data_IF_936895074238
#
_entry.id   IF_936895074238
#
_cell.length_a   1.000
_cell.length_b   1.000
_cell.length_c   1.000
_cell.angle_alpha   90.00
_cell.angle_beta   90.00
_cell.angle_gamma   90.00
#
_symmetry.space_group_name_H-M   'P 1'
#
loop_
_entity.id
_entity.type
_entity.pdbx_description
1 polymer ?
#
# COMPACT_ATOMS: atom_id res chain seq x y z
N UNK A 1 8.23 -3.23 -8.50
CA UNK A 1 8.67 -2.21 -7.48
C UNK A 1 9.37 -1.82 -8.82
N UNK A 2 10.60 -2.20 -9.20
CA UNK A 2 11.25 -1.73 -10.71
C UNK A 2 10.75 -1.16 -11.31
N UNK A 3 9.02 -2.18 -11.96
CA UNK A 3 8.69 -2.40 -13.02
C UNK A 3 7.98 -0.89 -13.14
N UNK A 4 7.64 -0.31 -11.62
CA UNK A 4 6.80 0.96 -11.82
C UNK A 4 7.65 2.27 -12.15
N UNK A 5 8.65 1.89 -11.61
CA UNK A 5 10.00 2.97 -11.79
C UNK A 5 10.34 3.10 -13.54
N UNK A 6 10.58 2.10 -13.94
CA UNK A 6 10.83 2.10 -15.48
C UNK A 6 9.98 2.26 -16.51
N UNK A 7 8.49 1.83 -15.94
CA UNK A 7 7.39 2.39 -16.80
C UNK A 7 7.22 4.03 -16.74
N UNK A 8 7.43 4.58 -15.36
CA UNK A 8 7.17 5.79 -15.58
C UNK A 8 8.04 6.76 -16.15
N UNK A 9 9.31 6.33 -16.31
CA UNK A 9 10.46 6.62 -16.89
C UNK A 9 10.33 6.97 -18.42
N UNK A 10 10.08 5.80 -18.55
CA UNK A 10 9.70 5.30 -20.50
C UNK A 10 8.70 6.48 -20.72
N UNK A 11 7.45 6.10 -19.84
CA UNK A 11 5.93 7.20 -20.32
C UNK A 11 6.75 8.74 -20.33
N UNK A 12 7.66 9.23 -19.56
CA UNK A 12 8.05 10.06 -19.54
C UNK A 12 9.07 11.09 -20.87
N UNK A 13 10.23 9.93 -21.19
CA UNK A 13 11.27 9.68 -22.54
C UNK A 13 9.95 9.90 -23.38
N UNK A 14 9.45 8.68 -23.79
CA UNK A 14 8.27 8.87 -25.24
C UNK A 14 7.40 10.12 -25.06
N UNK A 15 6.97 10.62 -24.22
CA UNK A 15 6.02 11.96 -24.32
C UNK A 15 7.05 12.68 -25.02
N UNK A 16 8.18 13.30 -24.08
CA UNK A 16 9.34 14.49 -24.66
C UNK A 16 9.66 13.76 -25.95
N UNK A 17 9.92 13.25 -26.57
CA UNK A 17 10.24 12.05 -27.67
C UNK A 17 9.02 12.45 -28.58
N UNK A 18 8.05 12.16 -28.63
CA UNK A 18 6.65 12.21 -29.51
C UNK A 18 6.43 14.01 -29.76
N UNK A 19 6.77 14.94 -28.48
CA UNK A 19 6.13 16.11 -28.34
C UNK A 19 8.16 17.07 -29.58
N UNK A 20 8.71 16.34 -29.66
CA UNK A 20 9.95 17.13 -30.30
C UNK A 20 9.71 16.35 -31.90
N UNK A 21 9.30 14.95 -31.91
CA UNK A 21 9.05 14.89 -33.60
C UNK A 21 8.25 15.14 -34.32
N UNK A 22 7.08 15.40 -33.43
CA UNK A 22 5.99 16.17 -34.09
C UNK A 22 6.35 18.01 -34.75
N UNK A 23 7.70 18.03 -34.29
CA UNK A 23 7.64 19.71 -35.12
C UNK A 23 8.85 19.17 -35.83
N UNK A 24 9.26 17.89 -35.82
CA UNK A 24 9.99 17.94 -36.92
C UNK A 24 9.38 17.52 -38.14
N UNK A 25 10.19 17.42 -39.24
CA UNK A 25 9.89 17.28 -41.20
C UNK A 25 9.57 15.77 -40.92
N UNK A 26 8.88 15.23 -41.39
CA UNK A 26 8.58 13.83 -41.68
C UNK A 26 9.67 12.65 -42.24
N UNK A 27 9.84 11.95 -41.04
CA UNK A 27 11.25 11.16 -41.53
C UNK A 27 12.14 11.38 -40.54
N UNK A 28 12.29 12.83 -39.49
CA UNK A 28 12.83 12.75 -39.22
C UNK A 28 12.93 12.28 -37.46
N UNK A 29 14.01 11.76 -36.87
CA UNK A 29 13.87 11.08 -35.21
C UNK A 29 14.61 12.56 -34.56
N UNK A 30 14.07 12.21 -32.82
CA UNK A 30 14.52 12.78 -31.83
C UNK A 30 16.16 12.98 -31.80
N UNK A 31 17.06 13.11 -32.01
CA UNK A 31 18.73 13.11 -31.44
C UNK A 31 18.47 13.51 -30.16
N UNK A 32 17.70 14.59 -29.35
CA UNK A 32 18.04 14.76 -27.76
C UNK A 32 17.21 14.25 -27.11
N UNK A 33 16.83 12.98 -27.09
CA UNK A 33 16.10 11.54 -26.21
C UNK A 33 17.28 11.80 -25.10
N UNK A 34 18.28 11.35 -25.34
CA UNK A 34 19.06 11.45 -24.24
C UNK A 34 19.87 12.52 -23.31
N UNK A 35 19.33 13.48 -23.83
CA UNK A 35 19.74 14.45 -22.60
C UNK A 35 18.41 15.01 -21.97
N UNK A 36 17.44 14.55 -22.55
CA UNK A 36 15.66 14.67 -21.97
C UNK A 36 16.13 12.95 -20.96
N UNK A 37 16.46 12.32 -21.34
CA UNK A 37 16.17 11.29 -20.35
C UNK A 37 17.58 11.94 -18.88
N UNK A 38 18.24 11.97 -19.02
CA UNK A 38 19.24 12.70 -18.37
C UNK A 38 19.04 13.49 -17.21
N UNK A 39 17.52 14.55 -18.02
CA UNK A 39 17.00 15.52 -16.99
C UNK A 39 15.47 14.85 -16.76
N UNK A 40 15.04 14.03 -17.10
CA UNK A 40 14.06 12.89 -16.38
C UNK A 40 14.62 12.44 -15.18
N UNK A 41 15.59 11.35 -15.09
CA UNK A 41 16.03 11.07 -14.26
C UNK A 41 16.19 11.70 -12.91
N UNK A 42 17.40 13.18 -13.02
CA UNK A 42 17.63 14.15 -12.03
C UNK A 42 16.24 14.35 -11.44
N UNK A 43 15.21 15.06 -12.28
CA UNK A 43 13.68 15.21 -11.90
C UNK A 43 13.26 14.25 -10.87
N UNK A 44 13.50 12.60 -11.44
CA UNK A 44 12.39 11.67 -10.60
C UNK A 44 13.35 11.32 -9.40
N UNK A 45 14.02 11.36 -9.09
CA UNK A 45 15.23 11.83 -7.81
C UNK A 45 15.30 12.55 -7.03
N UNK A 46 15.56 13.95 -7.76
CA UNK A 46 15.58 15.29 -7.10
C UNK A 46 14.10 16.14 -6.73
N UNK A 47 13.27 15.46 -6.96
CA UNK A 47 11.68 16.18 -6.54
C UNK A 47 11.19 15.07 -5.56
N UNK A 48 10.34 16.05 -5.33
CA UNK A 48 9.61 15.88 -3.75
C UNK A 48 8.19 14.48 -4.43
N UNK A 49 8.50 13.35 -3.77
CA UNK A 49 7.79 12.56 -3.68
C UNK A 49 6.32 12.62 -3.17
N UNK A 50 5.44 12.50 -3.51
CA UNK A 50 3.82 12.80 -3.06
C UNK A 50 3.86 12.03 -1.32
N UNK A 51 4.21 11.15 -1.35
CA UNK A 51 3.81 10.05 -0.73
C UNK A 51 4.95 10.14 0.67
N UNK A 52 6.03 10.44 0.97
CA UNK A 52 7.06 10.11 1.48
C UNK A 52 7.24 12.13 1.97
N UNK A 53 7.09 12.87 0.77
CA UNK A 53 7.61 14.18 0.92
C UNK A 53 8.99 14.66 1.27
N UNK A 54 9.93 13.79 0.57
CA UNK A 54 11.43 14.49 0.18
C UNK A 54 11.79 13.82 -1.32
N UNK A 55 12.75 14.18 -1.41
CA UNK A 55 13.23 13.35 -2.83
C UNK A 55 13.71 11.87 -2.50
N UNK A 56 13.75 10.83 -3.67
CA UNK A 56 14.34 9.65 -3.53
C UNK A 56 15.68 9.77 -3.17
N UNK A 57 16.94 10.54 -3.41
CA UNK A 57 17.88 10.88 -3.16
C UNK A 57 18.34 10.83 -1.56
N UNK A 58 17.64 11.64 -1.10
CA UNK A 58 17.66 11.60 0.14
C UNK A 58 16.96 10.94 1.56
N UNK A 59 15.83 10.50 0.79
CA UNK A 59 14.96 9.40 1.45
C UNK A 59 16.13 8.08 1.21
N UNK A 60 16.87 8.03 0.09
CA UNK A 60 17.72 6.54 0.15
C UNK A 60 18.36 6.73 0.91
N UNK A 61 19.35 7.66 1.97
CA UNK A 61 20.56 8.07 2.83
C UNK A 61 19.84 7.38 4.18
N UNK A 62 18.60 7.83 4.54
CA UNK A 62 17.67 7.37 5.64
C UNK A 62 17.92 5.40 6.11
N UNK A 63 17.60 5.25 7.24
CA UNK A 63 17.45 3.94 7.33
C UNK A 63 16.28 3.67 7.73
N UNK A 64 15.26 4.50 7.78
CA UNK A 64 13.69 4.71 7.79
C UNK A 64 12.89 5.22 7.35
N UNK A 65 11.91 5.28 6.99
CA UNK A 65 11.07 6.45 5.95
C UNK A 65 9.43 6.41 6.32
N UNK A 66 8.71 6.87 7.38
CA UNK A 66 7.43 6.80 7.14
C UNK A 66 6.71 7.61 5.74
N UNK A 67 6.01 6.95 5.35
CA UNK A 67 5.01 6.96 4.32
C UNK A 67 3.67 7.50 4.62
N UNK A 68 3.44 8.70 3.79
CA UNK A 68 1.82 8.75 4.01
C UNK A 68 1.14 7.68 3.11
N UNK A 69 -0.26 7.46 3.67
CA UNK A 69 -1.02 6.51 2.94
C UNK A 69 -1.42 7.03 1.79
N UNK A 70 -1.31 5.97 0.47
CA UNK A 70 -1.72 7.00 -0.74
C UNK A 70 -2.77 6.83 -1.04
N UNK A 71 -4.13 6.50 -0.08
CA UNK A 71 -5.21 6.90 -0.35
C UNK A 71 -5.95 7.38 1.25
N UNK A 72 -6.87 8.11 0.85
CA UNK A 72 -7.41 8.46 2.49
C UNK A 72 -8.27 7.49 2.77
N UNK A 73 -7.79 6.96 4.08
CA UNK A 73 -8.64 5.98 4.99
C UNK A 73 -9.38 6.64 5.11
N UNK A 74 -11.01 6.48 4.79
CA UNK A 74 -11.97 6.95 4.63
C UNK A 74 -13.01 6.24 6.32
N UNK A 75 -12.73 5.37 6.90
CA UNK A 75 -13.35 4.35 7.44
C UNK A 75 -13.36 5.28 8.89
N UNK A 76 -14.11 5.32 9.71
CA UNK A 76 -13.81 5.63 11.24
C UNK A 76 -13.07 4.70 12.12
N UNK A 77 -12.23 5.86 12.94
CA UNK A 77 -11.03 4.64 13.58
C UNK A 77 -11.84 5.45 15.15
N UNK A 78 -11.61 4.12 16.27
CA UNK A 78 -12.14 4.58 17.30
C UNK A 78 -13.45 4.51 17.70
N UNK A 79 -14.01 5.43 18.29
CA UNK A 79 -15.34 5.76 19.25
C UNK A 79 -16.39 6.02 17.73
N UNK A 80 -16.11 6.53 16.73
CA UNK A 80 -17.22 6.28 15.31
C UNK A 80 -16.76 5.04 14.55
N UNK A 81 -16.12 4.30 14.91
CA UNK A 81 -15.94 2.76 14.49
C UNK A 81 -17.73 1.69 14.64
N UNK A 82 -18.07 1.36 13.67
CA UNK A 82 -19.42 0.44 14.38
C UNK A 82 -18.61 -0.84 15.21
N UNK A 83 -19.25 -1.02 16.42
CA UNK A 83 -18.78 -1.95 17.41
C UNK A 83 -20.23 -3.42 17.11
N UNK A 84 -19.47 -4.14 16.80
CA UNK A 84 -20.24 -5.70 17.86
C UNK A 84 -20.75 -5.15 18.89
N UNK A 85 -21.84 -6.30 19.33
CA UNK A 85 -22.07 -6.24 20.46
C UNK A 85 -21.49 -7.13 21.21
N UNK A 86 -21.22 -6.84 22.67
CA UNK A 86 -20.49 -8.14 23.48
C UNK A 86 -21.27 -9.26 23.86
N UNK A 87 -20.90 -10.19 23.69
CA UNK A 87 -21.56 -11.60 23.52
C UNK A 87 -21.56 -12.28 21.96
N UNK A 88 -21.32 -11.48 20.93
CA UNK A 88 -21.66 -11.67 19.16
C UNK A 88 -20.78 -12.84 19.42
N UNK A 89 -21.02 -13.98 18.60
CA UNK A 89 -20.27 -15.31 18.14
C UNK A 89 -19.97 -14.88 16.61
N UNK A 90 -18.15 -14.58 16.50
CA UNK A 90 -17.83 -14.44 15.23
C UNK A 90 -16.75 -15.51 14.88
N UNK A 91 -16.28 -15.34 13.87
CA UNK A 91 -15.06 -15.75 13.86
C UNK A 91 -14.29 -15.07 13.08
N UNK A 92 -12.69 -15.26 13.13
CA UNK A 92 -11.59 -14.21 13.22
C UNK A 92 -10.62 -14.17 11.83
N UNK A 93 -10.49 -13.41 10.82
CA UNK A 93 -9.37 -13.77 10.20
C UNK A 93 -7.57 -13.86 10.95
N UNK A 94 -7.47 -15.05 10.14
CA UNK A 94 -6.01 -15.93 10.66
C UNK A 94 -4.75 -14.79 9.79
N UNK A 95 -3.98 -14.60 10.64
CA UNK A 95 -2.76 -13.84 10.33
C UNK A 95 -2.20 -14.82 9.21
N UNK A 96 -1.14 -14.47 8.53
CA UNK A 96 -0.30 -15.18 7.41
C UNK A 96 0.47 -16.63 8.42
N UNK A 97 0.50 -16.43 9.12
CA UNK A 97 1.33 -16.79 9.96
C UNK A 97 0.78 -17.93 10.70
N UNK A 98 -0.29 -17.73 11.38
CA UNK A 98 -0.93 -18.72 11.58
C UNK A 98 -1.34 -19.54 11.23
N UNK A 99 -1.35 -19.66 10.26
CA UNK A 99 -2.18 -20.74 9.25
C UNK A 99 -0.52 -21.92 8.65
N UNK A 100 0.31 -21.56 8.94
CA UNK A 100 1.61 -22.49 8.75
C UNK A 100 1.59 -24.16 9.14
N UNK A 101 0.57 -24.01 10.19
CA UNK A 101 0.03 -25.30 10.23
C UNK A 101 -1.60 -25.90 9.85
N UNK A 102 -2.03 -25.30 8.62
CA UNK A 102 -3.54 -25.77 8.03
C UNK A 102 -2.96 -27.11 7.59
N UNK A 103 -4.01 -27.69 7.90
CA UNK A 103 -3.70 -29.35 7.32
C UNK A 103 -4.51 -29.21 5.99
N UNK A 104 -5.06 -28.27 5.70
CA UNK A 104 -5.59 -28.12 4.51
C UNK A 104 -5.29 -27.40 3.29
N UNK A 105 -4.03 -27.73 2.74
CA UNK A 105 -2.75 -26.96 2.34
C UNK A 105 -3.64 -26.46 0.69
N UNK A 106 -4.77 -26.19 0.84
CA UNK A 106 -5.62 -26.39 -0.96
C UNK A 106 -6.87 -25.15 -0.62
N UNK A 107 -6.13 -23.87 -0.62
CA UNK A 107 -7.12 -22.73 -0.29
C UNK A 107 -6.30 -21.81 -1.63
N UNK A 108 -7.61 -21.26 -2.53
CA UNK A 108 -6.69 -20.20 -3.44
C UNK A 108 -6.74 -19.29 -2.55
N UNK A 109 -5.52 -18.48 -3.31
CA UNK A 109 -4.05 -17.30 -2.80
C UNK A 109 -5.03 -15.88 -2.33
N UNK A 110 -6.44 -16.53 -3.01
CA UNK A 110 -7.42 -15.25 -2.91
C UNK A 110 -8.08 -14.90 -1.78
N UNK A 111 -8.80 -16.04 -1.20
CA UNK A 111 -9.80 -15.88 -0.25
C UNK A 111 -9.42 -16.04 1.22
N UNK A 112 -10.22 -15.16 1.83
CA UNK A 112 -9.41 -14.77 3.01
C UNK A 112 -9.81 -16.22 4.17
N UNK A 113 -8.56 -16.14 4.86
CA UNK A 113 -8.88 -17.52 5.50
C UNK A 113 -9.04 -17.29 7.07
N UNK A 114 -10.47 -17.70 6.94
CA UNK A 114 -11.16 -17.88 8.67
C UNK A 114 -10.72 -19.12 9.68
N UNK A 115 -11.05 -18.53 10.82
CA UNK A 115 -10.83 -19.23 12.34
C UNK A 115 -11.18 -20.63 11.89
N UNK A 116 -11.50 -21.52 11.92
CA UNK A 116 -12.27 -22.88 12.42
C UNK A 116 -13.57 -23.16 13.07
N UNK A 117 -12.86 -22.04 14.45
CA UNK A 117 -13.65 -22.05 15.60
C UNK A 117 -14.85 -20.77 15.47
N UNK A 118 -15.64 -20.90 16.42
CA UNK A 118 -16.77 -19.35 16.82
C UNK A 118 -16.09 -19.12 17.90
N UNK A 119 -15.73 -18.35 18.08
CA UNK A 119 -15.28 -17.43 19.68
C UNK A 119 -16.83 -16.60 20.02
N UNK A 120 -16.86 -15.97 20.95
CA UNK A 120 -17.60 -15.07 21.65
C UNK A 120 -16.57 -13.59 22.06
N UNK A 121 -17.35 -12.51 21.91
CA UNK A 121 -16.65 -11.35 22.00
C UNK A 121 -16.83 -11.16 24.03
N UNK A 122 -15.58 -11.53 24.14
CA UNK A 122 -15.55 -11.39 25.74
C UNK A 122 -15.49 -10.11 26.38
N UNK A 123 -14.38 -9.06 25.29
CA UNK A 123 -13.90 -7.56 25.91
C UNK A 123 -13.88 -7.02 24.77
N UNK A 124 -14.25 -5.57 24.57
CA UNK A 124 -14.12 -4.54 23.67
C UNK A 124 -13.54 -3.44 24.63
N UNK A 125 -12.40 -3.00 23.99
CA UNK A 125 -11.66 -1.94 24.03
C UNK A 125 -11.39 -0.78 23.30
N UNK A 126 -11.71 0.35 23.40
CA UNK A 126 -11.90 1.39 22.53
C UNK A 126 -11.03 2.82 23.03
N UNK A 127 -9.61 2.50 21.95
CA UNK A 127 -8.91 3.49 22.57
C UNK A 127 -9.44 5.16 22.19
N UNK A 128 -9.36 5.91 22.95
CA UNK A 128 -9.60 7.35 22.69
C UNK A 128 -8.86 8.48 21.63
N UNK A 129 -7.96 8.43 22.38
CA UNK A 129 -6.81 9.07 22.32
C UNK A 129 -5.10 8.46 22.52
N UNK A 130 -4.51 8.59 20.74
CA UNK A 130 -4.91 8.91 19.56
C UNK A 130 -6.38 7.33 19.44
N UNK A 131 -7.06 7.77 18.49
CA UNK A 131 -7.68 6.95 17.92
C UNK A 131 -7.35 5.43 17.56
N UNK A 132 -7.59 4.73 17.97
CA UNK A 132 -7.35 3.18 18.09
C UNK A 132 -8.06 2.54 17.38
N UNK A 133 -7.76 1.27 16.28
CA UNK A 133 -8.62 0.00 16.00
C UNK A 133 -9.67 -0.32 16.97
N UNK A 134 -10.91 -0.55 16.72
CA UNK A 134 -11.40 -1.87 17.92
C UNK A 134 -10.86 -2.80 18.42
N UNK A 135 -10.38 -3.08 19.53
CA UNK A 135 -9.50 -4.31 19.86
C UNK A 135 -10.67 -5.34 20.60
N UNK A 136 -11.03 -6.63 19.69
CA UNK A 136 -11.90 -7.43 20.44
C UNK A 136 -11.21 -7.96 21.12
N UNK A 137 -11.42 -8.67 22.44
CA UNK A 137 -11.08 -9.62 23.30
C UNK A 137 -12.06 -11.17 23.20
N UNK A 138 -11.57 -12.41 22.61
CA UNK A 138 -12.09 -12.77 22.65
C UNK A 138 -12.29 -14.48 23.65
N UNK A 139 -12.97 -15.22 23.76
CA UNK A 139 -13.22 -15.70 25.02
C UNK A 139 -12.54 -17.02 24.50
N UNK A 140 -11.65 -17.41 25.56
CA UNK A 140 -11.09 -18.85 25.34
C UNK A 140 -11.31 -20.17 25.33
N UNK A 141 -12.52 -19.70 25.79
CA UNK A 141 -13.35 -21.24 26.11
C UNK A 141 -14.23 -21.35 24.38
N UNK A 142 -13.25 -21.91 23.84
CA UNK A 142 -13.26 -22.24 22.38
C UNK A 142 -14.66 -24.06 22.41
N UNK A 143 -15.62 -24.18 21.14
CA UNK A 143 -16.40 -25.15 22.10
C UNK A 143 -15.68 -26.10 22.12
#
# INVERSE_FOLDING_TARGET
>A
MIDNYAGHFSRRVFKNQYSVEFLLPTGKRCRECERFARRIVDNMNDSLTRLIGMNPNDATKLERIYSKPSVKYNRPIGVDEPQLPKGTTIRFLLAPEEWKNDPFERRKITDPTWSPSLHKIWRIVVGKNPPMPILYYLDESGP
#
